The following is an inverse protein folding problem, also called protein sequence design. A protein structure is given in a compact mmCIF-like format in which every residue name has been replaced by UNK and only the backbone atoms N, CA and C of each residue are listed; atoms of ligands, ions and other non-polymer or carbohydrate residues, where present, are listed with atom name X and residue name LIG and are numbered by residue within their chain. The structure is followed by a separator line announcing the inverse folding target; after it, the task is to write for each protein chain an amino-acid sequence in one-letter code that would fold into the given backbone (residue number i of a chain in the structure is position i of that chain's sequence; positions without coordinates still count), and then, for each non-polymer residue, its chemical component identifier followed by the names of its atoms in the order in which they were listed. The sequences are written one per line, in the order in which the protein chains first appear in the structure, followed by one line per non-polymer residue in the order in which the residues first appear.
data_IF_525557095326
#
_entry.id   IF_525557095326
#
_cell.length_a   1.000
_cell.length_b   1.000
_cell.length_c   1.000
_cell.angle_alpha   90.00
_cell.angle_beta   90.00
_cell.angle_gamma   90.00
#
_symmetry.space_group_name_H-M   'P 1'
#
loop_
_entity.id
_entity.type
_entity.pdbx_description
1 polymer ?
#
# COMPACT_ATOMS: atom_id res chain seq x y z
N UNK A 1 -1.86 25.46 -9.57
CA UNK A 1 -1.55 24.59 -8.13
C UNK A 1 -1.46 25.24 -7.27
N UNK A 2 -2.46 25.40 -6.05
CA UNK A 2 -1.90 26.12 -4.82
C UNK A 2 -0.92 24.89 -4.04
N UNK A 3 0.05 25.04 -4.10
CA UNK A 3 0.90 24.01 -2.83
C UNK A 3 0.14 23.81 -1.68
N UNK A 4 -0.32 24.68 -0.69
CA UNK A 4 -1.13 24.62 0.24
C UNK A 4 -2.68 23.67 0.22
N UNK A 5 -2.64 23.05 -1.01
CA UNK A 5 -3.88 22.60 -1.03
C UNK A 5 -3.67 20.86 -1.37
N UNK A 6 -1.97 21.09 -1.68
CA UNK A 6 -1.57 19.39 -2.19
C UNK A 6 -1.68 18.63 -0.52
N UNK A 7 -0.51 19.20 0.46
CA UNK A 7 -0.40 18.20 1.74
C UNK A 7 -2.38 18.16 1.88
N UNK A 8 -3.33 18.93 1.70
CA UNK A 8 -4.48 18.52 1.71
C UNK A 8 -4.93 17.11 1.11
N UNK A 9 -4.77 17.28 -0.60
CA UNK A 9 -5.06 16.68 -1.16
C UNK A 9 -4.61 15.01 -0.54
N UNK A 10 -2.68 14.98 -0.51
CA UNK A 10 -2.75 13.46 -0.09
C UNK A 10 -3.00 13.21 0.79
N UNK A 11 -3.41 14.23 2.11
CA UNK A 11 -4.34 13.69 2.93
C UNK A 11 -5.86 13.18 3.00
N UNK A 12 -6.14 13.95 2.11
CA UNK A 12 -7.50 13.21 1.27
C UNK A 12 -7.15 11.78 0.32
N UNK A 13 -6.56 11.45 -0.16
CA UNK A 13 -5.97 10.33 -0.72
C UNK A 13 -5.82 9.33 0.42
N UNK A 14 -5.08 9.70 1.01
CA UNK A 14 -4.66 8.58 2.56
C UNK A 14 -5.61 8.37 3.08
N UNK A 15 -6.55 9.10 3.54
CA UNK A 15 -7.73 8.86 4.61
C UNK A 15 -8.87 8.40 3.51
N UNK A 16 -9.05 8.13 2.57
CA UNK A 16 -9.75 7.80 1.50
C UNK A 16 -9.60 6.33 1.33
N UNK A 17 -7.93 6.35 0.84
CA UNK A 17 -8.13 4.88 0.74
C UNK A 17 -7.99 4.10 1.70
N UNK A 18 -7.64 4.77 3.11
CA UNK A 18 -8.31 4.00 4.60
C UNK A 18 -9.01 3.80 5.21
N UNK A 19 -9.99 4.37 4.37
CA UNK A 19 -11.27 4.25 4.21
C UNK A 19 -12.36 3.30 3.81
N UNK A 20 -11.84 3.41 2.57
CA UNK A 20 -11.94 2.22 1.34
C UNK A 20 -11.78 0.76 1.87
N UNK A 21 -10.49 0.83 2.58
CA UNK A 21 -10.01 -0.19 3.00
C UNK A 21 -11.05 -1.42 3.80
N UNK A 22 -12.24 -0.54 4.94
CA UNK A 22 -13.14 -0.92 6.07
C UNK A 22 -14.58 -1.03 5.07
N UNK A 23 -14.06 -0.73 3.79
CA UNK A 23 -15.64 -1.06 3.08
C UNK A 23 -16.15 -2.15 1.92
N UNK A 24 -16.92 -3.25 2.01
CA UNK A 24 -16.76 -3.76 0.92
C UNK A 24 -17.33 -3.21 -0.12
N UNK A 25 -17.42 -4.06 -0.89
CA UNK A 25 -18.68 -3.16 -2.55
C UNK A 25 -19.21 -2.99 -2.25
N UNK A 26 -20.15 -4.18 -1.25
CA UNK A 26 -22.29 -3.88 -0.85
C UNK A 26 -21.68 -2.34 0.53
N UNK A 27 -21.07 -1.75 0.52
CA UNK A 27 -21.24 -0.61 1.37
C UNK A 27 -21.07 -1.30 2.76
N UNK A 28 -20.89 -2.32 3.25
CA UNK A 28 -21.06 -3.10 4.38
C UNK A 28 -19.53 -2.93 4.76
N UNK A 29 -19.53 -2.37 6.64
CA UNK A 29 -17.85 -2.37 7.34
C UNK A 29 -17.73 -3.87 7.03
N UNK A 30 -16.20 -4.10 6.60
CA UNK A 30 -15.81 -5.27 6.71
C UNK A 30 -14.99 -5.22 8.24
N UNK A 31 -14.61 -6.33 8.49
CA UNK A 31 -15.14 -6.62 9.97
C UNK A 31 -13.56 -6.25 10.90
N UNK A 32 -13.97 -5.33 11.83
CA UNK A 32 -12.17 -4.84 12.26
C UNK A 32 -11.30 -5.57 12.46
N UNK A 33 -11.37 -6.71 12.79
CA UNK A 33 -10.45 -7.62 13.12
C UNK A 33 -9.54 -8.06 12.22
N UNK A 34 -10.06 -8.22 10.81
CA UNK A 34 -9.12 -8.15 9.68
C UNK A 34 -8.07 -7.61 9.42
N UNK A 35 -8.09 -6.07 9.45
CA UNK A 35 -7.84 -4.83 9.20
C UNK A 35 -6.45 -5.05 9.97
N UNK A 36 -6.73 -4.93 11.44
CA UNK A 36 -6.07 -5.45 12.56
C UNK A 36 -5.04 -6.39 12.54
N UNK A 37 -5.39 -7.83 11.70
CA UNK A 37 -4.35 -8.50 11.97
C UNK A 37 -3.41 -8.52 10.85
N UNK A 38 -4.29 -7.75 9.73
CA UNK A 38 -3.10 -7.56 8.61
C UNK A 38 -1.83 -6.61 9.07
N UNK A 39 -2.24 -5.16 9.58
CA UNK A 39 -1.36 -4.11 10.13
C UNK A 39 -0.25 -5.04 11.24
N UNK A 40 -1.03 -5.83 12.09
CA UNK A 40 -0.25 -6.39 13.06
C UNK A 40 0.95 -7.16 12.30
N UNK A 41 0.60 -8.31 11.58
CA UNK A 41 1.70 -9.10 10.79
C UNK A 41 2.47 -7.94 9.88
N UNK A 42 1.82 -7.07 9.08
CA UNK A 42 2.90 -5.99 8.74
C UNK A 42 4.29 -5.61 9.46
N UNK A 43 3.56 -5.63 10.85
CA UNK A 43 4.74 -5.08 11.69
C UNK A 43 5.77 -6.36 12.00
N UNK A 44 5.10 -7.40 12.41
CA UNK A 44 5.97 -8.49 12.30
C UNK A 44 6.97 -8.99 11.21
N UNK A 45 6.35 -9.00 10.48
CA UNK A 45 7.05 -9.23 9.27
C UNK A 45 8.11 -7.96 9.01
N UNK A 46 8.43 -6.88 9.09
CA UNK A 46 9.17 -5.53 9.04
C UNK A 46 9.86 -5.95 9.89
N UNK A 47 9.76 -6.86 10.88
CA UNK A 47 10.85 -6.67 12.06
C UNK A 47 12.05 -7.80 11.84
N UNK A 48 10.89 -9.00 10.93
CA UNK A 48 11.87 -10.43 10.66
C UNK A 48 12.73 -10.09 9.87
N UNK A 49 12.10 -9.06 8.84
CA UNK A 49 12.85 -8.79 7.45
C UNK A 49 14.62 -7.80 8.15
N UNK A 50 14.22 -7.11 8.86
CA UNK A 50 15.24 -6.25 9.53
C UNK A 50 16.43 -7.59 10.09
N UNK A 51 16.23 -8.33 10.88
CA UNK A 51 17.37 -9.14 11.48
C UNK A 51 17.99 -10.46 10.10
N UNK A 52 16.64 -10.85 9.16
CA UNK A 52 17.05 -11.22 8.25
C UNK A 52 18.20 -10.64 7.63
N UNK A 53 18.36 -9.27 6.97
CA UNK A 53 18.99 -7.98 6.26
C UNK A 53 19.72 -7.41 7.45
N UNK A 54 20.79 -7.71 8.29
CA UNK A 54 21.58 -6.99 9.35
C UNK A 54 22.06 -5.92 8.82
N UNK A 55 23.17 -6.41 7.82
CA UNK A 55 23.64 -5.13 7.09
C UNK A 55 22.96 -3.99 6.44
N UNK A 56 21.77 -4.29 6.21
CA UNK A 56 20.62 -3.12 5.29
C UNK A 56 20.43 -3.60 4.29
N UNK A 57 20.14 -2.46 3.22
CA UNK A 57 19.43 -2.92 1.79
C UNK A 57 20.70 -2.50 0.87
N UNK A 58 21.06 -3.88 -0.15
CA UNK A 58 21.84 -3.69 -0.81
C UNK A 58 21.55 -2.84 -1.74
N UNK A 59 22.44 -2.18 -2.90
CA UNK A 59 22.22 -1.03 -3.83
C UNK A 59 21.44 -2.33 -5.17
N UNK A 60 21.36 -3.37 -5.30
CA UNK A 60 21.05 -4.17 -5.98
C UNK A 60 19.36 -4.38 -5.66
N UNK A 61 19.12 -4.50 -4.57
CA UNK A 61 17.92 -4.95 -4.16
C UNK A 61 16.95 -3.65 -3.82
N UNK A 62 17.89 -2.43 -3.59
CA UNK A 62 16.95 -1.03 -3.92
C UNK A 62 16.41 -1.00 -5.61
N UNK A 63 17.61 -0.93 -6.25
CA UNK A 63 17.29 -0.37 -7.90
C UNK A 63 16.72 -1.59 -8.19
N UNK A 64 16.70 -2.83 -7.75
CA UNK A 64 15.08 -3.86 -8.25
C UNK A 64 14.03 -3.50 -7.55
N UNK A 65 14.47 -3.24 -6.74
CA UNK A 65 12.75 -2.67 -6.34
C UNK A 65 11.98 -1.52 -6.87
N UNK A 66 13.21 -0.26 -6.96
CA UNK A 66 12.48 1.19 -7.34
C UNK A 66 12.01 0.69 -8.67
N UNK A 67 13.03 -0.16 -9.65
CA UNK A 67 12.41 -0.31 -10.96
C UNK A 67 10.70 -0.99 -11.30
N UNK A 68 10.55 -2.09 -10.04
CA UNK A 68 9.26 -2.63 -9.73
C UNK A 68 8.35 -1.86 -9.22
N UNK A 69 8.34 -0.90 -8.45
CA UNK A 69 7.84 -0.06 -8.29
C UNK A 69 7.13 0.92 -9.17
N UNK A 70 8.47 1.35 -10.13
CA UNK A 70 8.13 2.69 -11.60
C UNK A 70 7.23 1.52 -12.68
N UNK A 71 7.36 0.69 -12.55
CA UNK A 71 6.51 -0.47 -13.35
C UNK A 71 4.97 -0.37 -12.95
N UNK A 72 4.89 -1.11 -11.64
CA UNK A 72 3.59 -0.49 -10.84
C UNK A 72 3.02 0.73 -11.13
N UNK A 73 3.52 2.25 -11.08
CA UNK A 73 2.77 3.26 -10.80
C UNK A 73 2.50 3.36 -12.21
N UNK A 74 3.61 2.69 -13.38
CA UNK A 74 2.90 3.14 -14.58
C UNK A 74 1.83 2.10 -14.82
N UNK A 75 1.47 1.16 -14.63
CA UNK A 75 0.70 -0.11 -14.93
C UNK A 75 -0.27 0.57 -13.77
N UNK A 76 -0.84 0.84 -12.79
CA UNK A 76 -1.83 1.53 -12.00
C UNK A 76 -2.01 3.12 -12.44
N UNK A 77 -1.25 3.88 -12.87
CA UNK A 77 -2.04 5.04 -13.40
C UNK A 77 -2.78 5.07 -14.88
N UNK A 78 -2.42 3.85 -15.42
CA UNK A 78 -2.98 3.73 -17.15
C UNK A 78 -4.01 3.22 -16.45
N UNK A 79 -4.36 2.06 -15.60
CA UNK A 79 -5.72 1.19 -14.85
C UNK A 79 -6.97 2.65 -14.56
N UNK A 80 -6.36 3.25 -13.93
CA UNK A 80 -6.66 4.11 -12.82
C UNK A 80 -7.73 5.05 -14.25
N UNK A 81 -6.86 6.10 -15.13
CA UNK A 81 -6.86 6.57 -16.52
C UNK A 81 -8.54 6.05 -17.61
N UNK A 82 -8.15 4.66 -17.52
CA UNK A 82 -8.89 3.80 -18.04
C UNK A 82 -10.19 3.68 -17.63
N UNK A 83 -10.03 3.89 -16.03
CA UNK A 83 -11.18 3.01 -15.41
C UNK A 83 -12.20 4.42 -14.88
N UNK A 84 -11.78 5.58 -14.91
CA UNK A 84 -12.17 7.08 -14.68
C UNK A 84 -13.17 7.11 -16.10
N UNK A 85 -12.59 7.15 -17.39
CA UNK A 85 -13.48 6.87 -18.46
C UNK A 85 -14.85 6.13 -18.49
N UNK A 86 -14.18 4.77 -17.71
CA UNK A 86 -15.61 4.20 -18.21
C UNK A 86 -16.57 4.48 -16.65
N UNK A 87 -16.44 4.92 -15.80
CA UNK A 87 -17.28 5.64 -14.43
C UNK A 87 -17.89 6.67 -14.80
N UNK A 88 -17.47 7.81 -16.23
CA UNK A 88 -18.21 8.57 -16.23
C UNK A 88 -19.32 8.33 -17.00
N UNK A 89 -19.25 7.01 -18.06
CA UNK A 89 -20.56 6.67 -19.01
C UNK A 89 -21.11 5.78 -18.20
N UNK A 90 -21.18 5.56 -17.14
CA UNK A 90 -22.11 4.54 -15.90
C UNK A 90 -23.20 5.60 -15.59
N UNK A 91 -23.42 6.82 -15.56
CA UNK A 91 -24.61 7.85 -15.29
C UNK A 91 -25.57 7.66 -15.95
N UNK A 92 -25.66 7.23 -17.09
CA UNK A 92 -26.72 7.71 -18.32
C UNK A 92 -27.65 6.58 -18.11
N UNK A 93 -29.48 7.30 -18.03
CA UNK A 93 -30.24 6.65 -18.10
C UNK A 93 -30.84 5.66 -16.81
N UNK A 94 -30.11 5.98 -15.51
CA UNK A 94 -30.88 6.05 -14.09
C UNK A 94 -32.06 6.09 -13.19
N UNK A 95 -32.72 6.85 -14.09
CA UNK A 95 -34.33 6.74 -13.64
C UNK A 95 -35.05 6.03 -13.95
N UNK A 96 -34.89 5.48 -15.53
CA UNK A 96 -36.16 4.19 -16.05
C UNK A 96 -35.35 2.95 -15.30
N UNK A 97 -34.74 2.40 -14.89
CA UNK A 97 -34.15 0.77 -14.65
C UNK A 97 -34.77 0.50 -13.39
N UNK A 98 -35.26 -1.26 -13.15
CA UNK A 98 -35.20 -1.79 -12.29
C UNK A 98 -34.27 -1.73 -11.35
N UNK A 99 -35.28 -1.91 -9.61
CA UNK A 99 -34.70 -2.34 -8.88
C UNK A 99 -33.65 -3.04 -8.44
N UNK A 100 -33.50 -3.88 -9.42
CA UNK A 100 -32.27 -5.26 -9.51
C UNK A 100 -31.37 -4.75 -10.77
N UNK A 101 -31.49 -4.13 -11.40
CA UNK A 101 -30.32 -3.31 -12.20
C UNK A 101 -29.98 -2.09 -11.14
N UNK A 102 -30.35 -1.18 -10.62
CA UNK A 102 -30.30 -0.19 -9.76
C UNK A 102 -28.91 -0.83 -9.17
N UNK A 103 -29.48 -1.53 -8.27
CA UNK A 103 -28.53 -2.73 -7.19
C UNK A 103 -26.80 -2.98 -8.11
N UNK A 104 -27.07 -3.35 -9.24
CA UNK A 104 -26.15 -3.83 -9.76
C UNK A 104 -25.17 -2.57 -10.17
N UNK A 105 -25.71 -1.60 -11.08
CA UNK A 105 -25.11 0.18 -11.03
C UNK A 105 -24.66 0.37 -10.09
N UNK A 106 -25.32 0.26 -8.97
CA UNK A 106 -24.79 0.94 -7.47
C UNK A 106 -23.31 0.20 -6.91
N UNK A 107 -23.59 -1.29 -7.29
CA UNK A 107 -22.26 -1.65 -6.88
C UNK A 107 -21.20 -2.27 -7.68
N UNK A 108 -21.40 -1.37 -8.84
CA UNK A 108 -20.49 -1.55 -10.16
C UNK A 108 -19.52 -0.14 -9.74
N UNK A 109 -20.14 1.13 -9.68
CA UNK A 109 -20.13 2.42 -9.00
C UNK A 109 -19.01 2.41 -7.61
N UNK A 110 -19.63 1.58 -6.72
CA UNK A 110 -18.94 1.16 -5.93
C UNK A 110 -17.64 0.91 -5.72
N UNK A 111 -17.60 -0.33 -6.80
CA UNK A 111 -15.99 -1.23 -6.88
C UNK A 111 -15.16 -0.08 -7.89
N UNK A 112 -15.59 0.77 -8.48
CA UNK A 112 -15.13 1.51 -9.42
C UNK A 112 -14.31 2.72 -8.52
N UNK A 113 -15.33 2.66 -8.17
CA UNK A 113 -14.54 3.89 -6.68
C UNK A 113 -13.85 3.35 -5.39
N UNK A 114 -14.17 2.15 -5.21
CA UNK A 114 -13.00 1.51 -3.93
C UNK A 114 -11.57 1.02 -4.42
N UNK A 115 -12.01 0.58 -6.39
CA UNK A 115 -10.57 0.35 -7.06
C UNK A 115 -10.01 1.18 -6.92
N UNK A 116 -10.41 2.63 -7.71
CA UNK A 116 -9.42 3.75 -8.18
C UNK A 116 -8.94 3.93 -7.14
N UNK A 117 -9.59 4.08 -6.05
CA UNK A 117 -9.14 4.86 -4.41
C UNK A 117 -8.20 4.21 -4.09
N UNK A 118 -7.66 2.58 -4.26
CA UNK A 118 -6.95 1.91 -3.13
C UNK A 118 -5.61 1.70 -4.36
N UNK A 119 -6.03 2.55 -5.77
CA UNK A 119 -5.06 2.23 -6.81
C UNK A 119 -4.29 3.27 -6.87
N UNK A 120 -4.59 4.60 -6.26
CA UNK A 120 -4.20 5.64 -6.45
C UNK A 120 -3.12 6.03 -4.75
N UNK A 121 -3.96 5.62 -4.03
CA UNK A 121 -3.15 5.44 -2.83
C UNK A 121 -2.19 4.65 -2.80
N UNK A 122 -2.04 3.05 -3.85
CA UNK A 122 -1.08 2.57 -3.78
C UNK A 122 0.46 2.92 -4.74
N UNK A 123 -0.39 3.78 -5.65
CA UNK A 123 0.73 4.92 -6.48
C UNK A 123 1.77 5.79 -5.80
N UNK A 124 0.87 6.20 -4.60
CA UNK A 124 1.30 6.83 -3.91
C UNK A 124 2.29 6.52 -3.13
N UNK A 125 2.40 5.48 -2.57
CA UNK A 125 2.69 4.51 -1.49
C UNK A 125 4.15 4.37 -2.14
N UNK A 126 3.82 3.71 -3.85
CA UNK A 126 5.26 3.29 -4.24
C UNK A 126 5.91 4.65 -4.39
N UNK A 127 5.39 5.76 -5.18
CA UNK A 127 6.02 6.99 -5.11
C UNK A 127 7.25 7.70 -3.87
N UNK A 128 6.75 7.35 -2.68
CA UNK A 128 7.59 7.52 -1.50
C UNK A 128 8.51 6.67 -0.84
N UNK A 129 8.17 5.00 -1.67
CA UNK A 129 9.20 4.28 -1.44
C UNK A 129 10.11 4.06 -1.95
N UNK A 130 10.39 4.90 -3.50
CA UNK A 130 10.87 5.06 -4.39
C UNK A 130 11.86 5.87 -3.64
N UNK A 131 11.12 7.05 -3.52
CA UNK A 131 12.13 8.78 -2.93
C UNK A 131 13.23 7.86 -1.67
N UNK A 132 12.50 7.29 -0.70
CA UNK A 132 13.25 6.54 0.31
C UNK A 132 13.99 6.10 -0.54
N UNK A 133 14.23 4.91 -1.40
CA UNK A 133 15.20 4.02 -1.62
C UNK A 133 15.84 4.52 -2.46
N UNK A 134 15.68 5.63 -3.03
CA UNK A 134 16.56 6.22 -3.65
C UNK A 134 17.93 6.87 -2.76
N UNK A 135 17.95 6.93 -1.58
CA UNK A 135 18.61 7.41 -0.69
C UNK A 135 19.34 6.40 -0.21
N UNK A 136 19.03 5.11 -0.57
CA UNK A 136 20.14 3.99 -0.16
C UNK A 136 21.50 3.42 -1.53
N UNK A 137 20.98 4.50 -2.63
CA UNK A 137 21.48 4.60 -4.06
C UNK A 137 22.74 5.60 -3.99
N UNK A 138 22.52 6.69 -2.87
CA UNK A 138 23.27 7.70 -2.75
C UNK A 138 24.41 7.13 -1.37
N UNK A 139 25.34 6.92 -1.24
CA UNK A 139 26.12 5.95 -0.68
C UNK A 139 26.26 6.55 0.98
N UNK A 140 26.63 5.50 2.03
CA UNK A 140 27.20 5.69 3.32
C UNK A 140 25.70 5.65 4.25
N UNK A 141 24.73 5.86 3.68
CA UNK A 141 23.57 5.98 4.55
C UNK A 141 23.40 4.55 5.38
N UNK A 142 23.34 2.97 4.35
CA UNK A 142 22.98 2.05 5.15
C UNK A 142 23.71 0.47 5.38
N UNK A 143 25.14 1.30 4.55
CA UNK A 143 26.32 0.18 5.52
C UNK A 143 26.02 -0.30 6.59
N UNK A 144 25.46 -0.17 7.84
CA UNK A 144 25.49 -0.28 9.18
C UNK A 144 24.72 -1.87 9.33
N UNK A 145 26.42 -2.65 9.68
CA UNK A 145 25.87 -3.88 10.39
C UNK A 145 25.53 -3.92 11.69
N UNK A 146 24.10 -3.97 11.66
CA UNK A 146 23.71 -4.10 13.39
C UNK A 146 24.21 -5.25 14.13
N UNK A 147 24.81 -6.40 13.84
CA UNK A 147 25.09 -7.31 14.44
C UNK A 147 26.46 -7.04 15.09
N UNK A 148 27.13 -6.14 14.67
CA UNK A 148 28.79 -5.65 14.78
C UNK A 148 28.65 -4.89 16.19
N UNK A 149 27.57 -4.83 16.68
CA UNK A 149 27.57 -3.75 17.50
C UNK A 149 26.99 -4.31 18.90
N UNK A 150 27.64 -4.07 20.03
CA UNK A 150 27.10 -4.47 21.66
C UNK A 150 27.09 -3.25 22.00
N UNK A 151 25.70 -3.75 23.05
CA UNK A 151 25.19 -3.12 24.11
C UNK A 151 26.19 -2.75 24.83
N UNK A 152 26.77 -1.37 25.39
CA UNK A 152 27.41 -1.04 26.79
C UNK A 152 26.89 -1.55 27.83
N UNK A 153 28.03 -2.04 28.90
CA UNK A 153 27.59 -3.13 29.82
C UNK A 153 27.98 -2.33 31.14
N UNK A 154 29.05 -1.12 31.14
CA UNK A 154 28.96 -0.17 32.34
C UNK A 154 28.78 1.75 31.64
N UNK A 155 28.46 1.81 32.53
CA UNK A 155 27.88 3.17 32.66
C UNK A 155 29.20 4.10 32.30
N UNK A 156 30.69 4.09 32.31
CA UNK A 156 31.80 4.18 32.10
C UNK A 156 32.45 4.17 30.52
N UNK A 157 31.58 3.43 29.93
CA UNK A 157 31.08 3.03 28.82
C UNK A 157 30.85 4.19 27.89
N UNK A 158 29.89 4.87 28.55
CA UNK A 158 29.37 6.12 27.97
C UNK A 158 30.14 7.51 27.96
N UNK A 159 30.94 7.43 26.35
CA UNK A 159 31.32 8.21 25.61
C UNK A 159 31.17 8.86 24.82
N UNK A 160 30.54 10.82 24.76
CA UNK A 160 30.12 11.35 23.15
C UNK A 160 29.90 10.22 21.73
N UNK A 161 30.90 9.66 21.65
CA UNK A 161 31.55 8.74 20.45
C UNK A 161 30.16 7.74 20.35
N UNK A 162 30.03 7.18 21.64
CA UNK A 162 29.29 6.02 21.61
C UNK A 162 28.07 6.35 21.57
N UNK A 163 27.10 7.42 22.43
CA UNK A 163 25.72 7.47 22.09
C UNK A 163 25.85 8.33 20.26
N UNK A 164 26.65 9.22 19.67
CA UNK A 164 26.57 9.45 18.25
C UNK A 164 26.30 8.16 17.88
N UNK A 165 27.18 7.38 17.91
CA UNK A 165 26.71 5.51 17.33
C UNK A 165 25.56 4.92 17.48
N UNK A 166 24.57 5.19 18.72
CA UNK A 166 23.70 4.88 18.83
C UNK A 166 22.23 5.68 18.38
N UNK A 167 22.71 6.62 18.03
CA UNK A 167 21.59 7.50 17.82
C UNK A 167 21.97 7.42 15.65
N UNK A 168 22.86 6.54 15.35
CA UNK A 168 23.36 6.37 14.43
C UNK A 168 22.58 5.09 14.03
N UNK A 169 22.69 4.10 14.64
CA UNK A 169 22.00 2.84 14.55
C UNK A 169 20.94 3.10 14.64
N UNK A 170 19.87 3.69 16.03
CA UNK A 170 18.78 3.57 16.21
C UNK A 170 18.13 4.55 14.84
N UNK A 171 18.69 5.56 13.99
CA UNK A 171 17.70 6.08 12.80
C UNK A 171 17.98 5.18 11.50
N UNK A 172 19.01 4.33 11.51
CA UNK A 172 19.11 3.25 10.60
C UNK A 172 18.37 2.04 11.10
N UNK A 173 17.62 1.82 12.01
CA UNK A 173 17.09 0.68 12.19
C UNK A 173 15.36 1.05 11.97
N UNK A 174 15.15 2.33 12.26
CA UNK A 174 13.99 3.03 12.04
C UNK A 174 13.62 3.45 10.26
N UNK A 175 14.39 4.03 10.00
CA UNK A 175 14.99 4.12 8.51
C UNK A 175 14.64 2.33 7.46
N UNK A 176 14.80 1.54 8.14
CA UNK A 176 14.55 0.16 7.34
C UNK A 176 13.53 -0.31 8.09
N UNK A 177 12.79 0.16 9.14
CA UNK A 177 11.57 -0.33 9.81
C UNK A 177 11.12 0.43 8.77
N UNK A 178 10.73 1.58 8.57
CA UNK A 178 9.65 2.56 7.68
C UNK A 178 9.52 1.64 6.22
N UNK A 179 10.57 1.80 5.43
CA UNK A 179 10.85 1.31 4.10
C UNK A 179 10.40 -0.27 3.77
N UNK A 180 10.83 -0.94 4.83
CA UNK A 180 9.84 -2.63 4.79
C UNK A 180 8.64 -2.69 4.97
N UNK A 181 7.83 -1.32 6.13
CA UNK A 181 6.28 -1.68 6.45
C UNK A 181 6.01 -0.98 5.17
N UNK A 182 6.27 0.07 4.73
CA UNK A 182 5.73 0.94 3.50
C UNK A 182 5.48 -0.03 2.51
N UNK A 183 6.72 -0.90 2.14
CA UNK A 183 6.76 -2.32 0.98
C UNK A 183 5.44 -3.33 1.14
N UNK A 184 5.67 -4.24 2.49
CA UNK A 184 4.52 -4.71 3.22
C UNK A 184 3.10 -4.19 2.69
N UNK A 185 2.78 -2.90 3.23
CA UNK A 185 1.85 -2.51 3.11
C UNK A 185 1.08 -2.10 1.59
N UNK A 186 1.88 -1.86 0.90
CA UNK A 186 2.49 -1.79 -0.83
C UNK A 186 1.33 -2.79 -1.38
N UNK A 187 2.31 -4.38 -1.32
CA UNK A 187 1.82 -5.10 -1.44
C UNK A 187 0.12 -5.74 -0.88
N UNK A 188 -0.03 -5.55 0.21
CA UNK A 188 -1.21 -5.96 0.98
C UNK A 188 -2.15 -5.05 0.43
N UNK A 189 -2.14 -3.66 -0.06
CA UNK A 189 -2.98 -3.14 -0.75
C UNK A 189 -2.87 -3.63 -2.45
N UNK A 190 -2.22 -3.80 -2.96
CA UNK A 190 -2.21 -4.57 -4.27
C UNK A 190 -2.90 -5.66 -4.15
N UNK A 191 -2.80 -6.69 -3.79
CA UNK A 191 -3.39 -7.94 -3.24
C UNK A 191 -5.09 -7.57 -2.81
N UNK A 192 -5.09 -6.90 -2.10
CA UNK A 192 -6.33 -6.37 -1.75
C UNK A 192 -7.33 -5.46 -3.09
N UNK A 193 -6.61 -4.99 -3.87
CA UNK A 193 -7.34 -4.37 -4.72
C UNK A 193 -7.76 -5.22 -5.99
N UNK A 194 -6.13 -6.56 -6.52
CA UNK A 194 -6.53 -7.36 -6.89
C UNK A 194 -7.84 -8.58 -6.88
N UNK A 195 -7.68 -8.75 -5.27
CA UNK A 195 -8.97 -9.56 -5.02
C UNK A 195 -10.38 -9.14 -4.84
N UNK A 196 -10.68 -7.47 -4.91
CA UNK A 196 -11.30 -6.43 -5.00
C UNK A 196 -12.57 -7.15 -6.59
N UNK A 197 -10.81 -6.67 -7.29
CA UNK A 197 -11.30 -6.93 -9.01
C UNK A 197 -12.28 -8.46 -9.22
N UNK A 198 -11.64 -9.49 -8.49
CA UNK A 198 -11.86 -11.21 -8.89
C UNK A 198 -13.50 -10.62 -8.13
N UNK A 199 -13.18 -10.38 -6.82
CA UNK A 199 -14.77 -10.29 -6.33
C UNK A 199 -16.01 -9.78 -6.88
N UNK A 200 -15.84 -9.13 -8.00
CA UNK A 200 -16.34 -8.20 -8.90
C UNK A 200 -17.11 -8.48 -10.37
N UNK A 201 -15.74 -9.57 -10.52
CA UNK A 201 -15.60 -10.36 -11.68
C UNK A 201 -17.03 -11.29 -11.51
N UNK A 202 -16.70 -12.43 -10.33
CA UNK A 202 -17.49 -13.16 -10.05
C UNK A 202 -18.84 -12.83 -9.60
N UNK A 203 -18.98 -11.59 -8.98
CA UNK A 203 -20.28 -11.20 -8.77
C UNK A 203 -20.91 -10.79 -10.53
N UNK A 204 -20.60 -10.35 -11.36
CA UNK A 204 -21.19 -10.28 -12.70
C UNK A 204 -21.19 -11.73 -13.11
N UNK A 205 -20.61 -13.14 -13.02
CA UNK A 205 -20.73 -14.35 -13.25
C UNK A 205 -21.63 -15.26 -12.33
N UNK A 206 -22.09 -14.76 -11.44
CA UNK A 206 -23.34 -14.96 -11.02
C UNK A 206 -24.54 -15.07 -11.76
N UNK A 207 -24.49 -14.56 -13.03
CA UNK A 207 -25.96 -15.13 -13.11
C UNK A 207 -25.72 -16.80 -12.91
N UNK A 208 -27.15 -16.99 -12.17
CA UNK A 208 -27.32 -18.34 -12.15
C UNK A 208 -26.70 -19.45 -13.28
N UNK A 209 -25.77 -20.16 -13.11
CA UNK A 209 -25.81 -21.32 -14.16
C UNK A 209 -27.33 -22.29 -13.90
N UNK A 210 -27.69 -22.01 -15.39
CA UNK A 210 -28.80 -22.84 -15.67
C UNK A 210 -28.72 -24.21 -15.77
N UNK A 211 -28.27 -24.93 -14.07
CA UNK A 211 -28.14 -26.03 -14.18
C UNK A 211 -29.32 -26.66 -14.97
N UNK A 212 -29.62 -26.95 -16.37
CA UNK A 212 -30.25 -27.10 -17.14
C UNK A 212 -30.69 -28.93 -16.43
N UNK A 213 -31.84 -28.79 -15.71
CA UNK A 213 -32.35 -29.63 -15.14
C UNK A 213 -33.11 -30.66 -16.39
N UNK A 214 -32.01 -31.12 -16.96
CA UNK A 214 -32.42 -32.64 -17.65
C UNK A 214 -33.35 -33.84 -16.88
#
# INVERSE_FOLDING_TARGET
MQLKNFSIFIQGVVKEGKHLQRVNINGKKVKQTWLFSTRFLSVLFAILLIFLTPSGFTNDFAGYTISFLAIFVGLFSSIVIALHDKNSNLSDGYSDLDSTQRARIKQKKNYLIQFTGLTSYAILLAIVIIILLLFVLFRDFDEINIRNYVWCKSIKEISSRNVTLFFKLLLSVLYRFCVYNLLINFFAITLYATTSYFSFVLAGYRKPLKIDQE
#
